data_IF_706026817266
#
_entry.id   IF_706026817266
#
_cell.length_a   1.000
_cell.length_b   1.000
_cell.length_c   1.000
_cell.angle_alpha   90.00
_cell.angle_beta   90.00
_cell.angle_gamma   90.00
#
_symmetry.space_group_name_H-M   'P 1'
#
loop_
_entity.id
_entity.type
_entity.pdbx_description
1 polymer ?
#
# COMPACT_ATOMS: atom_id res chain seq x y z
N UNK A 1 -1.98 -4.17 3.90
CA UNK A 1 -3.24 -4.28 4.56
C UNK A 1 -3.15 -3.89 5.20
N UNK A 2 -2.72 -4.19 6.81
CA UNK A 2 -2.73 -3.00 8.32
C UNK A 2 -3.04 -1.43 7.76
N UNK A 3 -1.78 -1.33 7.38
CA UNK A 3 -1.60 0.02 7.12
C UNK A 3 -2.55 1.07 5.67
N UNK A 4 -3.41 -0.16 4.95
CA UNK A 4 -4.16 0.61 4.06
C UNK A 4 -5.02 1.14 4.75
N UNK A 5 -5.66 0.19 5.23
CA UNK A 5 -6.90 0.32 6.22
C UNK A 5 -7.15 1.51 7.14
N UNK A 6 -6.18 1.14 7.72
CA UNK A 6 -5.50 2.68 8.91
C UNK A 6 -5.27 4.33 7.95
N UNK A 7 -5.11 4.15 6.53
CA UNK A 7 -4.42 5.18 6.06
C UNK A 7 -6.52 5.64 5.43
N UNK A 8 -7.24 4.38 5.03
CA UNK A 8 -8.31 4.76 4.19
C UNK A 8 -9.75 5.25 6.02
N UNK A 9 -9.60 4.83 6.91
CA UNK A 9 -9.96 5.49 7.75
C UNK A 9 -9.91 6.79 8.25
N UNK A 10 -8.38 7.40 8.37
CA UNK A 10 -7.93 8.23 8.60
C UNK A 10 -7.76 9.73 7.70
N UNK A 11 -9.09 8.74 6.16
CA UNK A 11 -9.00 9.72 4.86
C UNK A 11 -10.19 9.44 4.78
N UNK A 12 -11.21 9.85 5.15
CA UNK A 12 -12.57 9.68 4.55
C UNK A 12 -13.00 9.74 3.15
N UNK A 13 -12.29 11.29 2.72
CA UNK A 13 -12.94 11.31 1.28
C UNK A 13 -12.39 10.42 0.40
N UNK A 14 -11.17 9.91 0.50
CA UNK A 14 -10.30 8.63 -0.34
C UNK A 14 -10.97 7.41 0.14
N UNK A 15 -11.44 6.64 1.03
CA UNK A 15 -12.54 5.65 1.52
C UNK A 15 -13.76 5.70 0.97
N UNK A 16 -14.76 7.06 0.59
CA UNK A 16 -15.49 7.14 -0.21
C UNK A 16 -15.36 7.05 -1.18
N UNK A 17 -14.37 7.46 -2.20
CA UNK A 17 -14.19 7.42 -3.36
C UNK A 17 -14.06 6.02 -4.12
N UNK A 18 -12.96 5.14 -3.41
CA UNK A 18 -12.61 3.82 -3.48
C UNK A 18 -14.19 2.69 -3.59
N UNK A 19 -14.77 3.49 -2.48
CA UNK A 19 -16.29 2.77 -2.25
C UNK A 19 -17.23 2.97 -3.52
N UNK A 20 -17.38 4.01 -4.10
CA UNK A 20 -17.69 4.27 -5.29
C UNK A 20 -17.49 4.10 -6.48
N UNK A 21 -15.86 3.79 -6.42
CA UNK A 21 -15.64 3.10 -7.81
C UNK A 21 -15.65 1.79 -7.58
N UNK A 22 -15.98 0.83 -6.44
CA UNK A 22 -16.73 -0.29 -6.57
C UNK A 22 -17.71 -0.73 -6.61
N UNK A 23 -18.62 0.14 -5.83
CA UNK A 23 -19.82 0.33 -6.57
C UNK A 23 -20.43 0.57 -7.85
N UNK A 24 -19.50 1.26 -9.04
CA UNK A 24 -19.70 1.94 -10.24
C UNK A 24 -19.55 0.36 -10.85
N UNK A 25 -18.75 0.18 -10.73
CA UNK A 25 -17.74 -1.45 -11.51
C UNK A 25 -18.35 -2.47 -11.04
N UNK A 26 -18.76 -3.03 -9.93
CA UNK A 26 -19.37 -4.23 -9.25
C UNK A 26 -21.09 -4.23 -9.17
N UNK A 27 -21.10 -2.96 -8.89
CA UNK A 27 -22.89 -2.85 -8.24
C UNK A 27 -22.84 -3.71 -6.75
N UNK A 28 -23.99 -4.07 -6.30
CA UNK A 28 -24.23 -4.07 -5.22
C UNK A 28 -25.37 -5.65 -4.91
N UNK A 29 -24.94 -6.62 -5.90
CA UNK A 29 -24.91 -8.19 -5.83
C UNK A 29 -24.58 -8.67 -5.01
N UNK A 30 -22.91 -8.54 -5.44
CA UNK A 30 -21.73 -9.42 -5.15
C UNK A 30 -20.55 -8.67 -4.81
N UNK A 31 -19.43 -9.79 -4.40
CA UNK A 31 -18.80 -9.23 -3.54
C UNK A 31 -17.47 -9.04 -4.67
N UNK A 32 -16.51 -8.06 -4.61
CA UNK A 32 -15.42 -8.14 -5.20
C UNK A 32 -14.47 -8.98 -6.09
N UNK A 33 -14.69 -9.26 -7.18
CA UNK A 33 -13.65 -10.64 -7.41
C UNK A 33 -12.14 -9.60 -7.73
N UNK A 34 -11.47 -10.98 -7.97
CA UNK A 34 -9.59 -10.53 -8.52
C UNK A 34 -9.70 -10.00 -10.05
N UNK A 35 -11.06 -10.69 -10.98
CA UNK A 35 -10.76 -10.42 -12.11
C UNK A 35 -11.96 -8.83 -11.85
N UNK A 36 -12.13 -7.98 -11.15
CA UNK A 36 -12.81 -6.76 -11.27
C UNK A 36 -11.35 -5.71 -10.60
N UNK A 37 -10.24 -6.50 -10.14
CA UNK A 37 -8.86 -5.03 -9.97
C UNK A 37 -8.64 -4.53 -11.21
N UNK A 38 -8.48 -5.16 -12.43
CA UNK A 38 -8.41 -4.07 -13.82
C UNK A 38 -8.90 -2.65 -13.71
N UNK A 39 -10.34 -2.98 -13.54
CA UNK A 39 -11.65 -1.43 -14.04
C UNK A 39 -11.50 -0.98 -12.78
N UNK A 40 -10.59 -1.03 -11.33
CA UNK A 40 -10.76 -0.28 -10.57
C UNK A 40 -9.50 0.12 -10.14
N UNK A 41 -9.55 1.42 -10.82
CA UNK A 41 -8.02 2.39 -11.06
C UNK A 41 -7.41 2.73 -9.96
N UNK A 42 -8.70 3.60 -9.13
CA UNK A 42 -8.32 4.35 -7.78
C UNK A 42 -8.04 3.43 -6.62
N UNK A 43 -8.68 2.44 -6.44
CA UNK A 43 -8.02 1.25 -5.61
C UNK A 43 -7.20 0.70 -5.69
N UNK A 44 -6.26 0.89 -6.88
CA UNK A 44 -5.15 0.19 -7.37
C UNK A 44 -4.00 1.60 -6.78
N UNK A 45 -4.59 2.48 -7.38
CA UNK A 45 -3.34 3.86 -6.86
C UNK A 45 -3.35 4.06 -5.08
N UNK A 46 -4.61 3.77 -4.93
CA UNK A 46 -4.54 3.52 -3.03
C UNK A 46 -3.81 2.48 -2.40
N UNK A 47 -3.47 1.19 -3.08
CA UNK A 47 -2.63 0.27 -2.30
C UNK A 47 -1.31 0.68 -2.78
N UNK A 48 -0.54 0.95 -4.15
CA UNK A 48 0.32 1.64 -4.49
C UNK A 48 0.62 2.60 -3.11
N UNK A 49 0.24 3.14 -3.28
CA UNK A 49 0.06 4.67 -2.11
C UNK A 49 0.74 4.30 -0.64
N UNK A 50 -0.45 3.22 -0.30
CA UNK A 50 0.05 2.69 0.91
C UNK A 50 1.32 2.19 0.92
N UNK A 51 1.78 1.27 0.00
CA UNK A 51 2.54 0.39 0.13
C UNK A 51 4.09 1.43 -0.14
N UNK A 52 4.16 2.42 -1.27
CA UNK A 52 4.88 3.52 -0.94
C UNK A 52 4.86 4.19 0.71
N UNK A 53 4.43 4.47 0.85
CA UNK A 53 4.62 5.26 2.39
C UNK A 53 5.03 3.82 3.46
N UNK A 54 4.15 2.79 3.52
CA UNK A 54 4.53 1.66 4.70
C UNK A 54 5.00 0.45 3.76
N UNK A 55 6.60 0.68 3.14
CA UNK A 55 6.69 -0.81 2.48
C UNK A 55 7.19 -1.85 3.23
N UNK A 56 6.42 -3.42 3.58
CA UNK A 56 6.85 -4.36 4.26
C UNK A 56 8.41 -4.38 4.46
N UNK A 57 9.20 -4.30 3.24
CA UNK A 57 10.63 -4.32 3.22
C UNK A 57 11.23 -2.57 3.23
N UNK A 58 11.31 -1.93 4.02
CA UNK A 58 12.02 -0.46 4.20
C UNK A 58 13.53 -0.64 3.71
N UNK A 59 14.00 -1.65 4.06
CA UNK A 59 15.37 -1.88 3.67
C UNK A 59 15.71 -3.13 3.16
N UNK A 60 16.23 -3.73 2.05
CA UNK A 60 16.71 -4.77 1.79
C UNK A 60 18.48 -4.92 2.21
N UNK A 61 19.36 -6.15 2.27
CA UNK A 61 20.21 -6.50 1.96
C UNK A 61 20.67 -7.11 0.66
N UNK A 62 21.61 -6.99 0.17
CA UNK A 62 22.44 -7.18 -1.05
C UNK A 62 24.21 -7.46 -0.72
N UNK A 63 24.31 -8.60 -1.46
CA UNK A 63 26.05 -8.51 -1.41
C UNK A 63 26.88 -8.59 -2.49
N UNK A 64 27.59 -7.99 -2.38
CA UNK A 64 28.31 -8.03 -3.76
C UNK A 64 29.11 -9.09 -3.75
N UNK A 65 29.38 -9.66 -5.37
CA UNK A 65 29.07 -10.71 -5.67
C UNK A 65 30.81 -10.76 -6.43
N UNK A 66 31.37 -9.50 -6.57
CA UNK A 66 32.68 -9.27 -7.02
C UNK A 66 33.29 -7.46 -7.08
N UNK A 67 34.49 -7.50 -7.07
CA UNK A 67 34.76 -5.84 -6.61
C UNK A 67 33.90 -5.30 -8.02
N UNK A 68 33.57 -3.97 -7.58
CA UNK A 68 32.78 -3.30 -8.25
C UNK A 68 32.87 -1.84 -7.49
N UNK A 69 32.27 -0.74 -8.52
CA UNK A 69 32.03 0.47 -8.09
C UNK A 69 30.91 1.17 -8.31
N UNK A 70 30.68 1.93 -7.20
CA UNK A 70 29.40 2.93 -7.19
C UNK A 70 29.46 4.14 -6.83
N UNK A 71 29.87 4.80 -8.06
CA UNK A 71 29.63 6.06 -8.46
C UNK A 71 31.60 6.36 -7.31
N UNK A 72 32.34 7.38 -6.82
CA UNK A 72 33.30 7.46 -6.65
C UNK A 72 33.79 6.13 -5.53
N UNK A 73 33.08 5.66 -5.16
CA UNK A 73 32.97 4.38 -3.71
C UNK A 73 33.80 2.48 -4.43
N UNK A 74 34.31 2.51 -3.93
CA UNK A 74 35.09 1.06 -4.34
C UNK A 74 34.20 -0.42 -3.63
N UNK A 75 33.48 -0.80 -3.99
CA UNK A 75 32.60 -1.86 -2.94
C UNK A 75 33.56 -3.28 -3.34
N UNK A 76 34.03 -3.50 -2.39
CA UNK A 76 34.67 -4.74 -2.24
C UNK A 76 33.57 -6.45 -2.63
N UNK A 77 34.40 -7.19 -3.11
CA UNK A 77 33.69 -8.68 -3.21
C UNK A 77 32.74 -8.86 -1.64
N UNK A 78 31.68 -9.64 -1.51
CA UNK A 78 31.07 -10.03 -0.17
C UNK A 78 30.77 -8.66 0.88
N UNK A 79 30.68 -7.58 0.29
CA UNK A 79 30.44 -6.66 1.14
C UNK A 79 28.75 -6.30 0.98
N UNK A 80 28.16 -6.38 2.35
CA UNK A 80 26.88 -6.25 2.84
C UNK A 80 26.26 -4.29 2.33
N UNK A 81 25.29 -4.31 1.03
CA UNK A 81 24.83 -3.28 0.37
C UNK A 81 23.80 -3.40 1.34
N UNK A 82 23.44 -1.88 2.30
CA UNK A 82 21.69 -1.91 2.43
C UNK A 82 21.06 -1.07 1.50
N UNK A 83 20.09 -1.24 1.08
CA UNK A 83 19.47 -0.04 -0.33
C UNK A 83 18.01 0.22 0.49
N UNK A 84 18.26 1.36 1.26
CA UNK A 84 16.87 1.82 1.60
C UNK A 84 15.83 2.69 0.81
N UNK A 85 14.86 1.86 0.78
CA UNK A 85 13.58 1.51 0.15
C UNK A 85 12.97 2.35 0.45
N UNK A 86 12.47 2.68 1.65
CA UNK A 86 12.03 3.57 2.54
C UNK A 86 12.13 5.20 2.12
N UNK A 87 13.61 5.50 2.10
CA UNK A 87 14.15 6.79 1.65
C UNK A 87 14.04 7.19 0.11
N UNK A 88 14.35 6.19 -0.68
CA UNK A 88 13.84 6.20 -1.77
C UNK A 88 12.68 6.53 -2.38
N UNK A 89 11.69 5.90 -1.94
CA UNK A 89 10.31 6.42 -2.04
C UNK A 89 9.64 7.11 -1.36
N UNK A 90 10.44 8.28 -0.72
CA UNK A 90 9.98 9.12 -0.39
C UNK A 90 11.09 10.47 -0.64
N UNK A 91 12.09 10.30 -1.71
CA UNK A 91 12.88 11.30 -2.15
C UNK A 91 11.54 12.31 -2.71
N UNK A 92 11.98 13.99 -1.89
CA UNK A 92 11.42 15.12 -2.45
C UNK A 92 11.77 15.44 -3.66
N UNK A 93 12.84 15.32 -4.10
CA UNK A 93 13.48 15.86 -5.58
C UNK A 93 12.34 14.86 -6.55
N UNK A 94 11.75 13.27 -6.17
CA UNK A 94 10.81 13.02 -7.33
C UNK A 94 9.09 12.51 -7.00
N UNK A 95 9.39 13.18 -5.20
CA UNK A 95 7.87 13.05 -5.39
C UNK A 95 7.20 14.00 -4.07
N UNK A 96 6.65 14.51 -4.73
CA UNK A 96 5.68 16.61 -4.62
C UNK A 96 5.16 15.83 -3.06
N UNK A 97 5.43 16.17 -1.90
CA UNK A 97 4.33 15.98 -1.02
C UNK A 97 5.15 14.27 -0.51
N UNK A 98 6.15 14.33 0.22
CA UNK A 98 6.29 12.89 0.09
C UNK A 98 5.92 11.73 1.09
N UNK A 99 5.47 12.38 2.23
CA UNK A 99 5.02 12.07 3.69
C UNK A 99 3.26 12.05 3.71
N UNK A 100 2.44 12.84 2.30
CA UNK A 100 1.27 12.99 2.59
C UNK A 100 0.70 11.58 1.92
N UNK A 101 -0.31 11.29 2.27
CA UNK A 101 -1.26 9.48 1.36
C UNK A 101 -1.80 10.37 0.67
N UNK A 102 -1.47 10.20 -0.76
CA UNK A 102 -1.90 10.86 -1.92
C UNK A 102 -2.21 9.85 -3.36
N UNK A 103 -3.17 9.32 -3.39
CA UNK A 103 -3.49 7.83 -4.14
C UNK A 103 -3.03 8.65 -5.08
N UNK A 104 -3.75 10.11 -5.75
CA UNK A 104 -3.84 10.46 -6.58
C UNK A 104 -2.56 10.81 -8.01
N UNK A 105 -1.36 10.71 -6.99
CA UNK A 105 -0.11 10.68 -7.59
C UNK A 105 -0.13 9.47 -8.65
N UNK A 106 -0.35 8.36 -8.62
CA UNK A 106 -0.65 7.27 -9.48
C UNK A 106 -2.17 7.15 -10.71
N UNK A 107 -2.54 8.10 -10.53
CA UNK A 107 -3.88 8.30 -11.58
C UNK A 107 -3.13 9.29 -12.45
N UNK A 108 -2.61 9.95 -12.52
CA UNK A 108 -2.16 11.52 -13.61
C UNK A 108 -1.05 11.18 -14.38
N UNK A 109 -0.09 10.03 -13.41
CA UNK A 109 1.13 9.81 -14.57
C UNK A 109 1.34 8.95 -15.47
N UNK A 110 0.91 9.14 -16.80
CA UNK A 110 1.26 8.43 -18.18
C UNK A 110 2.27 8.55 -18.16
N UNK A 111 3.30 8.92 -17.55
CA UNK A 111 4.92 8.60 -17.53
C UNK A 111 5.43 8.21 -16.76
N UNK A 112 5.21 6.79 -16.69
CA UNK A 112 6.04 6.10 -16.53
C UNK A 112 7.52 6.98 -15.88
N UNK A 113 7.40 6.99 -14.87
CA UNK A 113 9.00 7.60 -14.03
C UNK A 113 9.73 6.21 -14.19
N UNK A 114 10.87 6.43 -14.19
CA UNK A 114 11.87 5.26 -14.74
C UNK A 114 12.18 4.00 -13.89
N UNK A 115 10.56 3.88 -13.34
CA UNK A 115 10.59 2.49 -12.98
C UNK A 115 11.46 2.42 -11.15
N UNK A 116 12.79 3.07 -11.23
CA UNK A 116 13.19 3.02 -10.33
C UNK A 116 13.21 4.03 -8.92
N UNK A 117 11.73 4.39 -8.80
CA UNK A 117 11.26 5.33 -7.93
C UNK A 117 10.55 4.64 -6.94
N UNK A 118 9.61 3.89 -7.72
CA UNK A 118 8.61 2.93 -7.22
C UNK A 118 9.03 1.87 -7.00
N UNK A 119 9.78 1.31 -6.14
CA UNK A 119 10.38 -0.46 -5.73
C UNK A 119 9.98 -1.16 -4.61
N UNK A 120 8.93 -0.91 -4.32
CA UNK A 120 8.10 -1.65 -3.02
C UNK A 120 8.41 -2.98 -2.98
N UNK A 121 8.57 -3.75 -3.85
CA UNK A 121 9.04 -5.14 -4.44
C UNK A 121 10.78 -5.24 -4.86
N UNK A 122 11.50 -4.49 -4.76
CA UNK A 122 12.56 -4.42 -4.92
C UNK A 122 12.62 -3.72 -7.10
N UNK A 123 13.61 -4.49 -7.34
CA UNK A 123 13.72 -4.40 -8.81
C UNK A 123 15.15 -5.36 -9.45
N UNK A 124 15.00 -5.54 -10.71
CA UNK A 124 15.53 -6.46 -11.26
C UNK A 124 15.54 -8.01 -11.31
N UNK A 125 16.74 -8.53 -11.44
CA UNK A 125 16.65 -9.96 -11.19
C UNK A 125 16.50 -10.64 -10.08
N UNK A 126 16.82 -9.99 -8.56
CA UNK A 126 15.86 -10.34 -7.06
C UNK A 126 15.29 -9.75 -6.81
N UNK A 127 14.48 -9.00 -7.96
CA UNK A 127 13.10 -8.72 -7.65
C UNK A 127 11.99 -9.39 -6.33
N UNK A 128 10.76 -9.51 -6.25
CA UNK A 128 10.11 -10.41 -5.25
C UNK A 128 9.56 -10.92 -6.49
N UNK A 129 9.15 -12.51 -6.15
CA UNK A 129 8.99 -13.44 -6.82
C UNK A 129 7.08 -13.04 -6.90
N UNK A 130 7.02 -13.21 -5.53
CA UNK A 130 5.45 -13.07 -5.24
C UNK A 130 4.51 -11.64 -5.16
N UNK A 131 5.00 -10.83 -6.21
CA UNK A 131 4.63 -9.77 -5.79
C UNK A 131 3.35 -9.42 -6.70
N UNK A 132 3.15 -10.19 -7.66
CA UNK A 132 1.47 -10.36 -8.37
C UNK A 132 0.99 -10.85 -7.35
N UNK A 133 0.71 -12.57 -6.69
CA UNK A 133 0.17 -12.54 -5.92
C UNK A 133 0.16 -12.03 -4.42
N UNK A 134 0.84 -11.15 -4.08
CA UNK A 134 0.65 -10.47 -2.67
C UNK A 134 -0.09 -8.69 -2.93
N UNK A 135 -0.20 -8.65 -4.33
CA UNK A 135 -1.25 -7.08 -5.08
C UNK A 135 -2.45 -7.97 -5.14
N UNK A 136 -2.83 -9.08 -6.16
CA UNK A 136 -4.42 -9.36 -6.10
C UNK A 136 -4.81 -9.52 -4.80
N UNK A 137 -3.90 -10.20 -3.77
CA UNK A 137 -4.81 -10.41 -2.07
C UNK A 137 -5.32 -9.13 -1.77
N UNK A 138 -4.08 -8.26 -1.58
CA UNK A 138 -3.92 -6.92 -1.13
C UNK A 138 -5.30 -5.88 -1.75
N UNK A 139 -5.54 -6.22 -3.24
CA UNK A 139 -6.52 -5.62 -3.27
C UNK A 139 -7.57 -5.78 -3.59
N UNK A 140 -8.25 -7.83 -3.69
CA UNK A 140 -9.57 -7.90 -3.52
C UNK A 140 -9.84 -7.58 -1.93
N UNK A 141 -8.82 -8.34 -0.95
CA UNK A 141 -9.12 -8.18 0.52
C UNK A 141 -9.43 -6.50 0.83
N UNK A 142 -8.56 -5.88 0.56
CA UNK A 142 -9.25 -4.26 0.89
C UNK A 142 -10.35 -3.48 0.07
N UNK A 143 -10.71 -4.14 -1.15
CA UNK A 143 -12.20 -3.90 -1.91
C UNK A 143 -12.82 -4.35 -1.12
N UNK A 144 -12.78 -5.37 -0.79
CA UNK A 144 -14.30 -6.47 0.15
C UNK A 144 -14.48 -5.58 1.16
N UNK A 145 -13.21 -5.36 2.10
CA UNK A 145 -13.24 -4.63 3.13
C UNK A 145 -14.08 -3.52 2.99
N UNK A 146 -13.37 -2.84 2.53
CA UNK A 146 -14.43 -1.11 1.96
C UNK A 146 -15.49 -1.39 1.36
N UNK A 147 -15.80 -2.45 0.75
CA UNK A 147 -17.12 -2.91 0.22
C UNK A 147 -18.05 -3.07 1.26
N UNK A 148 -17.88 -3.80 1.99
CA UNK A 148 -19.02 -4.84 2.81
C UNK A 148 -18.82 -3.43 4.15
N UNK A 149 -17.60 -2.73 4.83
CA UNK A 149 -18.11 -2.47 6.30
C UNK A 149 -17.26 -0.99 6.18
N UNK A 150 -18.07 0.10 7.22
CA UNK A 150 -17.23 1.19 7.97
C UNK A 150 -16.49 0.67 9.19
N UNK A 151 -16.07 1.23 9.82
CA UNK A 151 -14.69 1.23 10.30
C UNK A 151 -14.74 2.48 11.19
N UNK A 152 -15.38 1.86 12.76
CA UNK A 152 -15.30 2.73 13.73
C UNK A 152 -13.51 2.69 14.17
N UNK A 153 -12.70 3.75 14.72
CA UNK A 153 -11.58 3.34 15.86
C UNK A 153 -12.50 3.55 17.15
N UNK A 154 -11.86 2.88 18.15
CA UNK A 154 -12.43 3.08 19.83
C UNK A 154 -11.62 3.74 19.98
N UNK A 155 -12.79 4.69 21.09
CA UNK A 155 -12.26 5.79 21.60
C UNK A 155 -13.20 6.62 21.87
N UNK A 156 -13.00 7.66 22.56
CA UNK A 156 -13.95 8.72 23.04
C UNK A 156 -13.96 9.95 21.97
N UNK A 157 -15.37 9.77 20.89
CA UNK A 157 -15.37 10.60 19.58
C UNK A 157 -15.85 10.12 18.21
N UNK A 158 -16.55 10.88 17.74
CA UNK A 158 -16.99 10.42 16.60
C UNK A 158 -15.73 10.41 15.24
N UNK A 159 -14.55 10.75 15.58
CA UNK A 159 -13.41 11.21 14.75
C UNK A 159 -12.26 11.04 15.35
N UNK A 160 -12.12 9.68 16.37
CA UNK A 160 -10.79 8.72 16.21
C UNK A 160 -10.53 8.82 15.73
N UNK A 161 -9.06 9.24 15.26
CA UNK A 161 -7.68 8.97 14.33
C UNK A 161 -6.89 7.55 14.65
N UNK A 162 -6.73 7.13 14.04
CA UNK A 162 -5.33 5.25 13.82
C UNK A 162 -4.27 6.41 14.04
N UNK A 163 -3.35 5.58 15.14
CA UNK A 163 -2.24 5.97 15.63
C UNK A 163 -1.08 5.46 14.20
N UNK A 164 -0.50 6.43 13.60
CA UNK A 164 0.08 5.94 12.36
C UNK A 164 1.68 6.01 12.59
N UNK A 165 2.09 5.66 13.79
CA UNK A 165 3.57 5.64 14.31
C UNK A 165 3.81 4.25 14.06
N UNK A 166 5.08 4.18 13.47
CA UNK A 166 5.29 3.36 13.20
C UNK A 166 6.47 2.21 14.65
N UNK A 167 6.58 1.07 15.05
CA UNK A 167 7.01 0.22 15.59
C UNK A 167 8.24 -0.44 15.73
N UNK A 168 9.21 -0.48 16.68
CA UNK A 168 10.28 -1.30 15.92
C UNK A 168 10.23 -2.42 15.34
N UNK A 169 11.04 -2.71 14.47
CA UNK A 169 11.78 -4.10 13.68
C UNK A 169 12.36 -4.11 12.45
N UNK A 170 12.45 -4.94 11.70
CA UNK A 170 13.34 -5.16 10.40
C UNK A 170 11.95 -4.89 9.29
N UNK A 171 10.85 -5.24 9.63
CA UNK A 171 9.73 -4.46 8.88
C UNK A 171 8.95 -3.38 9.36
N UNK A 172 8.28 -2.84 8.84
CA UNK A 172 7.66 -1.26 9.46
C UNK A 172 5.74 -1.90 9.90
N UNK A 173 6.17 -2.53 10.92
CA UNK A 173 4.81 -2.67 12.21
C UNK A 173 4.02 -1.89 12.51
N UNK A 174 3.01 -1.51 13.05
CA UNK A 174 2.55 -0.18 13.32
C UNK A 174 2.49 -0.44 15.26
N UNK A 175 3.04 0.61 15.71
CA UNK A 175 3.57 0.75 17.13
C UNK A 175 2.91 0.27 18.23
N UNK A 176 1.55 0.76 17.74
CA UNK A 176 0.58 0.10 18.45
C UNK A 176 -0.83 -1.15 17.40
N UNK A 177 -1.45 -1.92 17.86
CA UNK A 177 -2.38 -3.05 16.78
C UNK A 177 -3.46 -1.75 15.95
N UNK A 178 -4.03 -1.76 15.25
CA UNK A 178 -5.03 -1.40 14.39
C UNK A 178 -5.92 -2.02 15.52
N UNK A 179 -6.72 -1.47 16.28
CA UNK A 179 -8.34 -1.99 16.73
C UNK A 179 -9.43 -1.20 16.09
N UNK A 180 -9.77 -1.69 15.83
CA UNK A 180 -11.18 -1.07 15.15
C UNK A 180 -12.30 -1.93 15.32
N UNK A 181 -13.85 -1.65 15.09
CA UNK A 181 -15.00 -2.20 14.84
C UNK A 181 -15.51 -2.11 13.42
N UNK A 182 -15.95 -3.45 12.53
CA UNK A 182 -16.57 -3.41 11.22
C UNK A 182 -18.00 -3.01 11.67
N UNK A 183 -18.57 -2.37 11.21
CA UNK A 183 -20.05 -1.71 11.12
C UNK A 183 -20.57 -2.33 9.86
N UNK A 184 -21.56 -2.93 9.53
CA UNK A 184 -22.10 -3.72 8.35
C UNK A 184 -22.39 -2.74 7.59
N UNK A 185 -22.01 -2.50 6.27
CA UNK A 185 -22.82 -1.41 5.13
C UNK A 185 -23.23 -2.16 4.47
N UNK A 186 -22.66 -3.36 3.68
CA UNK A 186 -23.36 -4.02 2.57
C UNK A 186 -22.96 -5.43 2.98
N UNK A 187 -23.68 -6.23 2.62
CA UNK A 187 -24.05 -8.20 2.90
C UNK A 187 -24.60 -8.52 1.74
N UNK A 188 -24.19 -9.11 0.66
CA UNK A 188 -24.05 -10.03 -0.61
C UNK A 188 -25.10 -11.42 -0.36
N UNK A 189 -25.35 -11.82 1.01
CA UNK A 189 -25.81 -13.04 1.40
C UNK A 189 -27.13 -12.82 2.44
N UNK A 190 -27.46 -11.56 2.34
CA UNK A 190 -29.28 -11.38 2.81
C UNK A 190 -30.21 -11.87 2.12
N UNK A 191 -30.05 -11.98 0.83
CA UNK A 191 -30.93 -12.78 0.05
C UNK A 191 -31.04 -14.59 0.00
N UNK A 192 -29.79 -14.72 1.10
CA UNK A 192 -29.91 -16.49 1.12
C UNK A 192 -30.14 -17.08 2.43
N UNK A 193 -31.23 -16.00 3.44
CA UNK A 193 -31.94 -16.20 4.41
C UNK A 193 -33.82 -15.58 4.25
#
# INVERSE_FOLDING_TARGET
MQWTIAELINHPDVFNKVREEIKYVVGSIRLVEDSDVPNLPYLQAVVKEAIRLHPPAPVVIRECLQDCKIKDFDILEKTMVAINLYTIMRDAKVWDYPNDFRPERFMISSKEKDGMEYIPFGAGRRGCPGSKLALSLIHTTIATMVQCFDWKVGGEGDHAKVNMQVGPGISMPMAQPLVCLPVVNFNPFTSLM
#
